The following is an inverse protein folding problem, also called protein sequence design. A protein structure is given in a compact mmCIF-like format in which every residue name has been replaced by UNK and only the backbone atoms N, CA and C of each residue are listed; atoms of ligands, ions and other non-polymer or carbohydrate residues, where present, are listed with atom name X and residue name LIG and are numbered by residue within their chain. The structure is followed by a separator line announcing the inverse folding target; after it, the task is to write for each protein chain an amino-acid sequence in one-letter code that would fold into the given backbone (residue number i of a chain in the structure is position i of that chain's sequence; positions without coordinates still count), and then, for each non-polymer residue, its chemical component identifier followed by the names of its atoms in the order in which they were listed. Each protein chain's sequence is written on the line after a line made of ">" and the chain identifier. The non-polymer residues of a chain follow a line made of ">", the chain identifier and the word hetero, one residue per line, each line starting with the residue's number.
data_IF_441846089639
#
_entry.id   IF_441846089639
#
_cell.length_a   1.000
_cell.length_b   1.000
_cell.length_c   1.000
_cell.angle_alpha   90.00
_cell.angle_beta   90.00
_cell.angle_gamma   90.00
#
_symmetry.space_group_name_H-M   'P 1'
#
loop_
_entity.id
_entity.type
_entity.pdbx_description
1 polymer ?
#
# COMPACT_ATOMS: atom_id res chain seq x y z
N UNK A 1 3.28 -8.50 -7.59
CA UNK A 1 4.29 -8.13 -8.87
C UNK A 1 5.70 -9.31 -8.95
N UNK A 2 6.13 -9.25 -9.82
CA UNK A 2 7.29 -10.42 -9.92
C UNK A 2 8.55 -9.54 -9.69
N UNK A 3 9.29 -9.89 -8.62
CA UNK A 3 10.45 -9.76 -8.04
C UNK A 3 10.37 -8.59 -7.37
N UNK A 4 9.68 -7.79 -6.27
CA UNK A 4 9.54 -6.92 -6.15
C UNK A 4 10.71 -5.99 -5.47
N UNK A 5 11.10 -4.88 -5.11
CA UNK A 5 11.38 -4.09 -4.67
C UNK A 5 11.09 -4.39 -3.00
N UNK A 6 12.04 -3.54 -1.75
CA UNK A 6 11.88 -3.87 -0.65
C UNK A 6 10.22 -2.56 -0.28
N UNK A 7 10.50 -1.77 -0.77
CA UNK A 7 9.58 -0.52 -0.66
C UNK A 7 8.06 -0.98 -1.10
N UNK A 8 7.95 -1.58 -2.67
CA UNK A 8 7.09 -2.65 -2.99
C UNK A 8 6.59 -4.03 -2.53
N UNK A 9 7.55 -4.18 -1.96
CA UNK A 9 7.16 -5.78 -0.91
C UNK A 9 6.62 -5.26 0.42
N UNK A 10 6.56 -3.87 1.01
CA UNK A 10 6.24 -3.06 2.09
C UNK A 10 5.04 -2.43 1.86
N UNK A 11 4.97 -2.38 0.72
CA UNK A 11 3.68 -1.49 0.14
C UNK A 11 2.31 -2.71 -0.12
N UNK A 12 3.32 -3.87 -0.51
CA UNK A 12 2.26 -4.75 -1.09
C UNK A 12 1.71 -5.25 0.45
N UNK A 13 2.28 -5.26 1.59
CA UNK A 13 2.08 -5.89 2.67
C UNK A 13 0.96 -4.79 3.52
N UNK A 14 0.88 -3.71 3.25
CA UNK A 14 0.07 -2.35 3.63
C UNK A 14 -0.66 -2.97 3.10
N UNK A 15 -1.44 -3.04 1.56
CA UNK A 15 -2.53 -2.93 0.79
C UNK A 15 -2.90 -4.46 1.30
N UNK A 16 -2.43 -5.63 1.41
CA UNK A 16 -2.93 -6.89 1.67
C UNK A 16 -3.65 -6.83 3.22
N UNK A 17 -2.75 -6.32 4.34
CA UNK A 17 -3.59 -6.29 5.31
C UNK A 17 -5.17 -5.36 5.88
N UNK A 18 -4.70 -4.23 4.73
CA UNK A 18 -6.08 -3.30 4.54
C UNK A 18 -7.07 -4.33 3.99
N UNK A 19 -7.02 -5.12 2.86
CA UNK A 19 -7.48 -5.91 2.00
C UNK A 19 -8.23 -7.10 3.40
N UNK A 20 -7.57 -7.68 3.55
CA UNK A 20 -7.89 -8.63 4.43
C UNK A 20 -8.48 -7.96 6.16
N UNK A 21 -8.33 -6.85 6.41
CA UNK A 21 -9.18 -6.22 7.51
C UNK A 21 -10.62 -5.93 7.13
N UNK A 22 -10.64 -5.64 5.19
CA UNK A 22 -12.08 -5.85 4.76
C UNK A 22 -12.91 -6.97 4.56
N UNK A 23 -11.89 -7.82 4.61
CA UNK A 23 -12.83 -9.21 4.22
C UNK A 23 -13.28 -9.85 5.65
N UNK A 24 -12.68 -9.61 6.75
CA UNK A 24 -12.50 -9.91 7.85
C UNK A 24 -13.99 -8.90 8.50
N UNK A 25 -14.38 -7.91 8.13
CA UNK A 25 -15.61 -7.03 8.47
C UNK A 25 -16.61 -7.57 8.11
N UNK A 26 -16.69 -7.98 7.08
CA UNK A 26 -17.82 -8.79 6.15
C UNK A 26 -17.93 -10.08 6.57
N UNK A 27 -17.30 -10.72 7.38
CA UNK A 27 -16.98 -12.24 7.69
C UNK A 27 -17.11 -13.05 6.17
N UNK A 28 -16.51 -12.20 5.53
CA UNK A 28 -16.24 -13.27 4.20
C UNK A 28 -14.85 -14.39 3.97
N UNK A 29 -14.80 -15.51 4.21
CA UNK A 29 -13.18 -16.60 3.64
C UNK A 29 -13.49 -17.12 2.32
N UNK A 30 -14.69 -16.92 1.36
CA UNK A 30 -14.73 -17.28 0.29
C UNK A 30 -14.94 -15.93 -0.69
N UNK A 31 -13.72 -15.89 -1.32
CA UNK A 31 -13.99 -15.08 -2.31
C UNK A 31 -14.97 -14.92 -3.41
N UNK A 32 -15.13 -15.95 -3.45
CA UNK A 32 -16.36 -16.03 -4.99
C UNK A 32 -17.37 -15.80 -4.31
N UNK A 33 -18.06 -15.90 -3.37
CA UNK A 33 -19.32 -15.42 -2.65
C UNK A 33 -19.36 -13.99 -2.70
N UNK A 34 -18.25 -13.11 -2.89
CA UNK A 34 -17.90 -11.81 -3.04
C UNK A 34 -19.79 -11.29 -3.80
N UNK A 35 -20.02 -10.42 -3.57
CA UNK A 35 -20.88 -9.72 -4.54
C UNK A 35 -20.02 -8.21 -5.36
N UNK A 36 -20.98 -8.39 -6.62
CA UNK A 36 -19.59 -7.88 -7.08
C UNK A 36 -19.10 -5.99 -6.58
N UNK A 37 -20.00 -5.86 -6.32
CA UNK A 37 -19.31 -4.30 -4.83
C UNK A 37 -18.74 -4.69 -4.11
N UNK A 38 -18.67 -5.62 -3.09
CA UNK A 38 -17.54 -6.22 -2.12
C UNK A 38 -16.53 -6.25 -2.65
N UNK A 39 -16.37 -7.26 -4.42
CA UNK A 39 -15.17 -7.47 -4.86
C UNK A 39 -14.61 -5.79 -5.35
N UNK A 40 -14.73 -5.16 -5.68
CA UNK A 40 -14.92 -3.98 -6.54
C UNK A 40 -13.87 -2.84 -4.89
N UNK A 41 -14.81 -3.30 -4.25
CA UNK A 41 -13.88 -2.17 -3.01
C UNK A 41 -13.31 -2.81 -2.07
N UNK A 42 -13.01 -4.21 -2.14
CA UNK A 42 -12.01 -5.34 -1.42
C UNK A 42 -10.69 -4.94 -2.52
N UNK A 43 -10.67 -4.83 -4.05
CA UNK A 43 -9.55 -4.16 -4.68
C UNK A 43 -9.00 -3.00 -4.70
N UNK A 44 -10.22 -2.07 -4.53
CA UNK A 44 -10.07 -0.20 -4.32
C UNK A 44 -9.05 -0.27 -3.16
N UNK A 45 -9.63 -0.68 -2.09
CA UNK A 45 -8.98 -0.51 -0.64
C UNK A 45 -7.08 -1.38 -1.13
N UNK A 46 -6.98 -2.52 -1.61
CA UNK A 46 -5.99 -3.12 -1.39
C UNK A 46 -5.01 -2.20 -2.52
N UNK A 47 -5.77 -1.44 -3.96
CA UNK A 47 -4.60 -0.74 -4.34
C UNK A 47 -4.82 0.59 -3.89
N UNK A 48 -5.30 1.42 -3.52
CA UNK A 48 -5.37 2.62 -2.63
C UNK A 48 -4.54 2.57 -1.37
N UNK A 49 -4.26 1.62 -0.42
CA UNK A 49 -3.15 1.60 0.46
C UNK A 49 -1.73 0.86 -0.66
N UNK A 50 -2.11 -0.01 -1.30
CA UNK A 50 -0.48 -0.06 -1.77
C UNK A 50 0.18 1.20 -1.93
N UNK A 51 -0.94 2.44 -3.14
CA UNK A 51 -0.41 3.59 -4.14
C UNK A 51 0.17 4.69 -2.84
N UNK A 52 -0.62 4.74 -1.89
CA UNK A 52 -0.78 5.44 -0.46
C UNK A 52 0.49 4.99 0.34
N UNK A 53 1.23 3.88 0.77
CA UNK A 53 1.97 3.53 0.66
C UNK A 53 3.29 3.80 -0.03
N UNK A 54 3.29 3.90 -0.90
CA UNK A 54 4.61 3.95 -1.69
C UNK A 54 5.01 5.94 -1.93
N UNK A 55 3.60 6.26 -1.67
CA UNK A 55 3.56 8.14 -1.60
C UNK A 55 4.23 8.50 -0.81
N UNK A 56 4.03 7.58 0.44
CA UNK A 56 4.87 8.40 1.72
C UNK A 56 6.20 7.48 1.66
N UNK A 57 6.64 6.74 1.49
CA UNK A 57 7.97 6.22 1.18
C UNK A 57 8.68 7.45 0.10
N UNK A 58 8.03 7.67 -1.27
CA UNK A 58 9.04 8.55 -1.91
C UNK A 58 8.94 9.94 -0.98
N UNK A 59 7.76 10.48 -0.26
CA UNK A 59 7.79 11.31 0.50
C UNK A 59 8.66 11.56 1.19
N UNK A 60 9.36 10.75 2.52
CA UNK A 60 10.59 10.36 3.48
C UNK A 60 11.55 10.82 2.51
N UNK A 61 11.79 9.71 1.78
CA UNK A 61 13.12 9.84 0.32
C UNK A 61 13.25 11.44 -0.12
N UNK A 62 12.41 12.64 -0.45
CA UNK A 62 12.74 13.47 -0.58
C UNK A 62 12.63 14.40 0.52
N UNK A 63 12.44 14.35 1.65
CA UNK A 63 12.96 14.95 2.55
C UNK A 63 14.18 14.38 3.57
N UNK A 64 14.34 13.61 3.16
CA UNK A 64 15.85 13.10 3.51
C UNK A 64 16.69 13.86 2.65
N UNK A 65 16.76 13.79 1.10
CA UNK A 65 17.56 14.53 -0.21
C UNK A 65 17.31 15.68 0.26
N UNK A 66 16.30 16.22 1.16
CA UNK A 66 16.17 18.00 1.14
C UNK A 66 17.16 18.25 2.14
N UNK A 67 17.06 17.31 3.20
CA UNK A 67 18.08 18.11 4.27
C UNK A 67 19.85 17.55 4.02
N UNK A 68 19.77 16.63 3.15
CA UNK A 68 21.32 16.10 3.06
C UNK A 68 21.96 17.81 2.01
N UNK A 69 21.05 18.17 1.27
CA UNK A 69 21.19 19.70 0.64
C UNK A 69 21.72 20.67 1.36
N UNK A 70 21.07 21.18 2.59
CA UNK A 70 20.89 21.97 3.36
C UNK A 70 22.15 21.91 4.70
N UNK A 71 22.46 20.31 4.73
CA UNK A 71 23.59 20.58 5.48
C UNK A 71 25.15 20.89 4.97
N UNK A 72 25.41 20.72 3.78
CA UNK A 72 26.38 21.02 2.95
C UNK A 72 26.98 22.47 2.83
N UNK A 73 28.24 22.90 4.17
CA UNK A 73 28.63 24.17 3.74
C UNK A 73 29.70 24.25 2.12
N UNK A 74 29.53 25.15 1.91
CA UNK A 74 30.29 25.46 0.78
C UNK A 74 32.11 25.38 0.98
#
# INVERSE_FOLDING_TARGET
>A
MIDPTPDEQDALNAGAQSGGAYLDSLGASDLAELSLTDWQAFIEIIVTAYCDHLRDLAGRDQDHITSMREGVPF
#
